data_IF_391068921747
#
_entry.id   IF_391068921747
#
_cell.length_a   1.000
_cell.length_b   1.000
_cell.length_c   1.000
_cell.angle_alpha   90.00
_cell.angle_beta   90.00
_cell.angle_gamma   90.00
#
_symmetry.space_group_name_H-M   'P 1'
#
loop_
_entity.id
_entity.type
_entity.pdbx_description
1 polymer ?
#
# COMPACT_ATOMS: atom_id res chain seq x y z
N UNK A 1 -13.87 11.32 -29.55
CA UNK A 1 -13.93 13.33 -28.81
C UNK A 1 -14.05 14.09 -30.15
N UNK A 2 -13.69 13.97 -31.31
CA UNK A 2 -13.86 14.98 -32.31
C UNK A 2 -14.87 14.52 -33.38
N UNK A 3 -15.70 13.74 -33.11
CA UNK A 3 -16.72 13.44 -33.82
C UNK A 3 -17.65 14.35 -33.91
N UNK A 4 -18.02 14.85 -34.84
CA UNK A 4 -20.11 15.90 -34.91
C UNK A 4 -21.04 15.38 -34.64
N UNK A 5 -20.73 14.50 -35.42
CA UNK A 5 -21.98 13.83 -35.76
C UNK A 5 -22.85 12.79 -34.04
N UNK A 6 -23.64 13.29 -33.93
CA UNK A 6 -24.31 13.18 -32.24
C UNK A 6 -24.99 11.60 -31.81
N UNK A 7 -25.25 10.69 -33.26
CA UNK A 7 -25.48 9.22 -33.38
C UNK A 7 -23.97 8.71 -33.28
N UNK A 8 -22.95 9.09 -33.96
CA UNK A 8 -21.64 8.39 -34.02
C UNK A 8 -21.22 8.27 -32.59
N UNK A 9 -21.03 9.61 -32.33
CA UNK A 9 -20.46 9.99 -31.09
C UNK A 9 -20.98 9.47 -29.74
N UNK A 10 -22.53 9.03 -29.88
CA UNK A 10 -23.02 8.24 -29.08
C UNK A 10 -22.77 6.76 -29.04
N UNK A 11 -22.35 5.77 -30.07
CA UNK A 11 -22.34 4.98 -30.54
C UNK A 11 -20.34 4.45 -29.94
N UNK A 12 -20.13 5.50 -30.18
CA UNK A 12 -18.57 5.69 -29.84
C UNK A 12 -18.22 5.51 -28.24
N UNK A 13 -19.16 6.14 -27.74
CA UNK A 13 -19.15 6.59 -26.03
C UNK A 13 -19.41 5.32 -25.62
N UNK A 14 -20.86 4.63 -25.64
CA UNK A 14 -20.81 3.12 -25.45
C UNK A 14 -20.18 2.02 -25.72
N UNK A 15 -18.73 2.35 -27.18
CA UNK A 15 -17.96 1.10 -27.28
C UNK A 15 -16.97 1.75 -26.08
N UNK A 16 -16.48 2.36 -25.59
CA UNK A 16 -15.36 2.85 -24.87
C UNK A 16 -15.61 2.42 -23.53
N UNK A 17 -17.16 2.79 -23.07
CA UNK A 17 -17.98 2.28 -21.43
C UNK A 17 -17.60 0.95 -21.60
N UNK A 18 -17.83 0.34 -22.68
CA UNK A 18 -17.91 -1.18 -22.95
C UNK A 18 -16.12 -1.99 -22.70
N UNK A 19 -15.52 -1.03 -23.25
CA UNK A 19 -14.10 -1.76 -23.63
C UNK A 19 -13.22 -1.53 -21.95
N UNK A 20 -13.98 -0.11 -21.42
CA UNK A 20 -13.24 0.53 -20.34
C UNK A 20 -13.92 -0.39 -18.79
N UNK A 21 -14.92 -1.56 -18.93
CA UNK A 21 -16.00 -2.27 -18.28
C UNK A 21 -14.78 -3.15 -18.28
N UNK A 22 -14.99 -3.83 -19.41
CA UNK A 22 -13.87 -5.16 -19.54
C UNK A 22 -12.61 -5.12 -19.23
N UNK A 23 -12.19 -4.01 -19.30
CA UNK A 23 -10.72 -3.77 -18.70
C UNK A 23 -10.33 -3.71 -17.41
N UNK A 24 -11.80 -2.85 -16.44
CA UNK A 24 -11.69 -3.42 -15.15
C UNK A 24 -11.50 -4.56 -14.64
N UNK A 25 -12.63 -5.61 -15.38
CA UNK A 25 -12.99 -6.89 -15.04
C UNK A 25 -11.85 -7.65 -15.11
N UNK A 26 -11.11 -7.22 -16.23
CA UNK A 26 -9.49 -7.98 -16.37
C UNK A 26 -8.82 -7.53 -14.83
N UNK A 27 -8.35 -6.47 -14.85
CA UNK A 27 -7.80 -5.57 -13.47
C UNK A 27 -8.30 -6.39 -12.42
N UNK A 28 -9.38 -6.81 -12.72
CA UNK A 28 -10.14 -7.15 -11.06
C UNK A 28 -9.54 -9.03 -10.89
N UNK A 29 -10.08 -9.44 -12.30
CA UNK A 29 -9.38 -10.95 -12.32
C UNK A 29 -7.95 -11.04 -12.09
N UNK A 30 -6.99 -10.20 -12.69
CA UNK A 30 -5.32 -10.30 -12.32
C UNK A 30 -5.33 -10.02 -10.84
N UNK A 31 -5.85 -9.31 -10.02
CA UNK A 31 -5.79 -9.11 -8.93
C UNK A 31 -5.77 -9.93 -7.40
N UNK A 32 -6.72 -10.81 -8.04
CA UNK A 32 -7.23 -12.10 -7.37
C UNK A 32 -6.76 -13.38 -7.83
N UNK A 33 -6.25 -13.45 -8.77
CA UNK A 33 -5.33 -14.42 -9.36
C UNK A 33 -4.07 -13.99 -8.12
N UNK A 34 -3.95 -12.75 -8.01
CA UNK A 34 -2.54 -12.84 -7.52
C UNK A 34 -2.85 -12.57 -6.07
N UNK A 35 -4.16 -12.63 -5.10
CA UNK A 35 -4.48 -12.53 -3.81
C UNK A 35 -4.58 -14.15 -3.82
N UNK A 36 -4.45 -14.66 -4.71
CA UNK A 36 -4.63 -16.65 -4.05
C UNK A 36 -2.92 -16.51 -3.97
N UNK A 37 -2.16 -16.21 -5.17
CA UNK A 37 -0.84 -16.77 -5.01
C UNK A 37 -0.63 -16.19 -3.48
N UNK A 38 -0.67 -14.81 -3.25
CA UNK A 38 -0.37 -14.31 -1.98
C UNK A 38 -0.73 -15.44 -0.77
N UNK A 39 -2.09 -16.00 -0.83
CA UNK A 39 -2.94 -17.03 0.20
C UNK A 39 -1.97 -18.03 0.37
N UNK A 40 -1.37 -18.54 -0.91
CA UNK A 40 -1.28 -19.89 -0.82
C UNK A 40 0.43 -19.83 -0.32
N UNK A 41 1.03 -18.93 -0.47
CA UNK A 41 2.75 -18.37 -0.38
C UNK A 41 2.48 -16.98 0.23
N UNK A 42 2.42 -16.92 1.38
CA UNK A 42 2.44 -15.18 1.92
C UNK A 42 4.04 -14.58 2.14
N UNK A 43 5.06 -15.60 2.14
CA UNK A 43 6.29 -15.12 2.00
C UNK A 43 6.44 -14.13 0.68
N UNK A 44 6.12 -14.05 -0.54
CA UNK A 44 6.28 -13.20 -1.66
C UNK A 44 6.01 -12.52 -1.63
N UNK A 45 5.42 -11.64 -0.36
CA UNK A 45 5.02 -10.27 -0.06
C UNK A 45 6.71 -9.82 1.10
N UNK A 46 7.40 -10.97 1.55
CA UNK A 46 8.48 -10.39 2.27
C UNK A 46 9.77 -9.86 1.40
N UNK A 47 9.36 -10.01 -0.18
CA UNK A 47 10.57 -10.08 -1.28
C UNK A 47 10.80 -8.47 -1.02
N UNK A 48 11.47 -8.24 -1.32
CA UNK A 48 12.15 -6.47 -2.03
C UNK A 48 11.44 -6.49 -3.03
N UNK A 49 11.70 -6.84 -3.93
CA UNK A 49 10.69 -6.39 -5.28
C UNK A 49 9.33 -7.74 -5.53
N UNK A 50 8.14 -7.31 -5.44
CA UNK A 50 6.88 -8.07 -5.74
C UNK A 50 7.20 -8.81 -6.97
N UNK A 51 7.30 -9.84 -7.26
CA UNK A 51 7.10 -10.53 -8.68
C UNK A 51 6.07 -11.39 -8.34
N UNK A 52 5.04 -11.44 -9.68
CA UNK A 52 3.86 -12.05 -9.97
C UNK A 52 3.91 -12.19 -11.44
N UNK A 53 3.58 -13.70 -11.78
CA UNK A 53 3.27 -14.29 -12.75
C UNK A 53 2.10 -14.75 -12.83
N UNK A 54 1.53 -14.98 -14.20
CA UNK A 54 0.50 -15.90 -14.59
C UNK A 54 -0.05 -15.88 -15.74
N UNK A 55 -0.77 -16.80 -16.36
CA UNK A 55 -1.35 -17.17 -17.54
C UNK A 55 -2.27 -16.71 -18.43
N UNK A 56 -1.97 -15.67 -19.41
CA UNK A 56 -2.92 -15.43 -20.02
C UNK A 56 -3.69 -13.82 -19.24
N UNK A 57 -2.69 -13.33 -18.65
CA UNK A 57 -2.91 -12.25 -18.06
C UNK A 57 -3.31 -10.82 -19.55
N UNK A 58 -3.87 -9.98 -19.49
CA UNK A 58 -3.61 -9.23 -21.14
C UNK A 58 -2.58 -8.06 -20.68
N UNK A 59 -2.10 -8.50 -21.57
CA UNK A 59 -0.34 -7.18 -21.05
C UNK A 59 -0.69 -5.82 -21.13
N UNK A 60 -1.68 -5.49 -21.94
CA UNK A 60 -2.18 -3.70 -21.80
C UNK A 60 -2.88 -4.00 -20.56
N UNK A 61 -3.02 -4.45 -19.68
CA UNK A 61 -3.56 -4.51 -18.06
C UNK A 61 -2.66 -4.38 -17.32
N UNK A 62 -1.79 -5.51 -17.40
CA UNK A 62 -0.77 -5.52 -16.29
C UNK A 62 0.20 -4.63 -15.69
N UNK A 63 0.27 -3.46 -16.75
CA UNK A 63 0.73 -2.22 -16.08
C UNK A 63 -0.01 -1.31 -14.80
N UNK A 64 -1.28 -1.44 -15.55
CA UNK A 64 -2.16 -0.72 -14.29
C UNK A 64 -2.80 -1.39 -13.30
N UNK A 65 -2.41 -2.79 -13.18
CA UNK A 65 -2.11 -3.59 -12.01
C UNK A 65 -1.32 -3.50 -11.62
N UNK A 66 -0.14 -3.52 -12.04
CA UNK A 66 0.92 -3.13 -11.53
C UNK A 66 1.32 -2.23 -9.94
N UNK A 67 1.10 -0.45 -11.42
CA UNK A 67 0.86 0.69 -10.33
C UNK A 67 -0.11 0.42 -9.04
N UNK A 68 -1.14 -0.21 -9.24
CA UNK A 68 -2.34 -0.41 -7.84
C UNK A 68 -1.77 -0.95 -6.38
N UNK A 69 -0.66 -2.25 -7.26
CA UNK A 69 -0.32 -3.24 -5.88
C UNK A 69 0.94 -2.41 -5.58
N UNK A 70 1.72 -1.67 -6.71
CA UNK A 70 3.01 -0.44 -5.45
C UNK A 70 2.22 0.28 -5.01
N UNK A 71 1.09 0.91 -5.28
CA UNK A 71 0.10 2.01 -4.06
C UNK A 71 0.28 1.42 -2.96
N UNK A 72 -0.50 0.44 -3.03
CA UNK A 72 -1.12 -1.16 -2.22
C UNK A 72 0.32 -1.56 -1.03
N UNK A 73 1.13 -2.03 -1.63
CA UNK A 73 2.27 -2.41 -0.83
C UNK A 73 4.03 -1.84 -0.94
N UNK A 74 3.35 -0.58 -1.19
CA UNK A 74 4.60 0.42 -1.16
C UNK A 74 6.17 -0.25 -1.48
N UNK A 75 5.91 -1.00 -2.20
CA UNK A 75 7.28 -2.08 -2.64
C UNK A 75 7.00 -1.74 -4.46
N UNK A 76 8.48 -2.19 -5.36
CA UNK A 76 8.32 -2.40 -6.64
C UNK A 76 7.69 -3.32 -7.01
N UNK A 77 7.18 -3.23 -8.06
CA UNK A 77 6.26 -4.92 -8.60
C UNK A 77 6.42 -5.12 -9.90
N UNK A 78 6.72 -6.01 -9.96
CA UNK A 78 6.77 -6.58 -11.29
C UNK A 78 5.56 -7.85 -11.95
N UNK A 79 4.59 -7.55 -12.92
CA UNK A 79 4.10 -8.31 -13.01
C UNK A 79 4.20 -9.07 -14.44
N UNK A 80 3.75 -10.98 -15.25
CA UNK A 80 4.69 -11.83 -16.10
C UNK A 80 3.11 -11.85 -16.32
N UNK A 81 2.84 -11.63 -18.09
CA UNK A 81 1.97 -13.04 -18.36
C UNK A 81 2.75 -13.42 -19.27
N UNK A 82 2.03 -15.21 -19.55
CA UNK A 82 3.21 -15.93 -19.78
C UNK A 82 1.98 -16.16 -21.19
N UNK A 83 2.14 -16.23 -22.22
CA UNK A 83 1.59 -16.83 -23.54
C UNK A 83 2.86 -17.64 -23.97
N UNK A 84 2.57 -19.24 -24.04
CA UNK A 84 3.22 -20.32 -24.72
C UNK A 84 4.79 -19.96 -23.84
N UNK A 85 5.63 -20.06 -25.30
CA UNK A 85 6.66 -19.99 -24.93
C UNK A 85 7.24 -18.48 -24.78
N UNK A 86 6.74 -17.59 -24.48
CA UNK A 86 6.71 -16.27 -24.43
C UNK A 86 6.22 -15.65 -22.54
N UNK A 87 6.72 -14.91 -22.28
CA UNK A 87 6.21 -13.90 -21.17
C UNK A 87 6.66 -12.36 -21.85
N UNK A 88 5.90 -12.10 -21.31
CA UNK A 88 6.30 -10.13 -21.14
C UNK A 88 5.45 -9.59 -19.51
N UNK A 89 6.14 -8.30 -19.68
CA UNK A 89 6.37 -7.90 -17.88
C UNK A 89 6.31 -6.35 -17.98
N UNK A 90 5.26 -5.62 -16.84
CA UNK A 90 5.48 -4.64 -16.68
C UNK A 90 6.08 -4.37 -15.20
N UNK A 91 7.06 -3.38 -15.10
CA UNK A 91 7.65 -3.05 -14.07
C UNK A 91 6.71 -1.51 -13.58
N UNK A 92 6.76 -1.90 -12.11
CA UNK A 92 6.18 -0.23 -11.70
C UNK A 92 7.27 -0.11 -10.46
N UNK A 93 7.87 1.17 -10.38
CA UNK A 93 8.93 1.26 -9.30
C UNK A 93 9.09 2.95 -8.16
N UNK A 94 9.30 3.49 -7.51
CA UNK A 94 9.38 4.59 -6.87
C UNK A 94 10.61 5.11 -6.41
N UNK A 95 11.10 6.32 -5.74
CA UNK A 95 12.13 7.00 -5.51
C UNK A 95 13.71 6.61 -6.24
N UNK A 96 14.45 6.15 -5.21
CA UNK A 96 15.46 5.88 -5.28
C UNK A 96 16.00 4.21 -6.59
N UNK A 97 14.70 3.09 -6.34
CA UNK A 97 14.95 1.98 -7.02
C UNK A 97 14.41 2.16 -8.61
N UNK A 98 15.01 2.48 -9.30
CA UNK A 98 14.64 2.39 -10.68
C UNK A 98 14.41 1.35 -11.99
N UNK A 99 13.22 1.50 -12.18
CA UNK A 99 12.78 0.07 -12.73
C UNK A 99 13.84 -0.25 -13.53
N UNK A 100 14.27 1.07 -14.82
CA UNK A 100 15.45 0.64 -16.14
C UNK A 100 17.05 0.13 -15.60
N UNK A 101 17.29 0.42 -14.20
CA UNK A 101 18.49 -0.01 -13.80
C UNK A 101 18.14 -1.82 -13.80
N UNK A 102 17.14 -1.92 -12.45
CA UNK A 102 16.61 -3.25 -12.38
C UNK A 102 16.47 -4.30 -13.68
N UNK A 103 16.22 -3.50 -14.37
CA UNK A 103 15.78 -4.31 -16.02
C UNK A 103 17.38 -4.69 -16.76
N UNK A 104 17.94 -3.35 -16.73
CA UNK A 104 19.23 -3.64 -17.06
C UNK A 104 20.21 -4.53 -16.74
N UNK A 105 20.21 -4.46 -15.51
CA UNK A 105 20.68 -5.71 -14.42
C UNK A 105 20.35 -6.18 -14.95
N UNK A 106 19.24 -7.17 -15.16
CA UNK A 106 18.95 -8.01 -15.34
C UNK A 106 18.34 -8.98 -17.32
N UNK A 107 19.28 -7.60 -17.83
CA UNK A 107 19.23 -7.83 -19.16
C UNK A 107 19.69 -9.49 -20.10
N UNK A 108 20.57 -9.83 -19.26
CA UNK A 108 20.68 -11.32 -19.69
C UNK A 108 19.66 -12.76 -19.85
N UNK A 109 18.64 -12.12 -19.03
CA UNK A 109 17.30 -12.66 -19.12
C UNK A 109 16.02 -12.52 -20.43
N UNK A 110 16.18 -10.97 -20.43
CA UNK A 110 15.36 -10.25 -21.65
C UNK A 110 15.63 -10.63 -22.84
N UNK A 111 14.34 -10.63 -23.56
CA UNK A 111 14.78 -10.35 -25.17
C UNK A 111 14.67 -9.16 -25.46
N UNK A 112 14.04 -8.43 -24.70
CA UNK A 112 13.55 -7.11 -25.01
C UNK A 112 13.22 -6.15 -23.51
N UNK A 113 13.63 -5.15 -23.62
CA UNK A 113 13.46 -4.07 -22.28
C UNK A 113 13.55 -2.76 -22.78
N UNK A 114 12.95 -1.81 -21.77
CA UNK A 114 13.05 -0.48 -22.02
C UNK A 114 11.85 0.46 -21.00
N UNK A 115 12.07 1.22 -20.51
CA UNK A 115 11.21 2.45 -19.62
C UNK A 115 11.99 3.40 -19.21
N UNK A 116 11.60 4.01 -17.85
CA UNK A 116 12.06 4.85 -17.32
C UNK A 116 12.15 4.54 -15.67
N UNK A 117 12.69 5.51 -14.75
CA UNK A 117 13.06 4.89 -13.66
C UNK A 117 11.77 4.40 -12.65
N UNK A 118 10.36 5.33 -12.88
CA UNK A 118 9.29 4.36 -12.34
C UNK A 118 8.78 3.67 -12.78
N UNK A 119 9.06 3.48 -14.36
CA UNK A 119 7.59 1.87 -15.00
C UNK A 119 8.98 1.93 -16.37
N UNK A 120 8.61 0.06 -16.54
CA UNK A 120 9.42 -0.26 -17.36
C UNK A 120 8.99 -1.59 -17.97
N UNK A 121 9.07 -1.74 -19.09
CA UNK A 121 8.14 -2.68 -19.81
C UNK A 121 9.74 -3.99 -20.67
N UNK A 122 9.01 -4.99 -20.28
CA UNK A 122 10.24 -5.84 -21.06
C UNK A 122 9.59 -7.52 -21.82
N UNK A 123 10.24 -8.41 -22.10
CA UNK A 123 9.71 -9.56 -22.91
C UNK A 123 10.90 -10.67 -22.60
N UNK A 124 10.73 -11.89 -22.13
CA UNK A 124 11.41 -12.96 -21.71
C UNK A 124 10.84 -14.04 -22.63
N UNK A 125 11.22 -15.23 -22.78
CA UNK A 125 11.29 -16.61 -22.72
C UNK A 125 10.36 -16.97 -21.71
N UNK A 126 9.63 -17.97 -21.70
CA UNK A 126 8.84 -18.52 -20.44
C UNK A 126 9.79 -19.10 -19.14
N UNK A 127 10.28 -19.88 -20.04
CA UNK A 127 11.72 -21.01 -19.36
C UNK A 127 12.38 -19.94 -18.25
N UNK A 128 12.40 -18.69 -18.30
CA UNK A 128 13.57 -17.58 -17.91
C UNK A 128 13.52 -16.90 -16.60
N UNK A 129 11.38 -17.34 -16.72
CA UNK A 129 11.36 -16.27 -15.59
C UNK A 129 11.41 -16.35 -13.86
N UNK A 130 11.51 -17.80 -13.96
CA UNK A 130 12.18 -18.03 -12.38
C UNK A 130 13.65 -17.40 -11.79
N UNK A 131 14.17 -17.89 -13.13
CA UNK A 131 15.97 -17.04 -13.10
C UNK A 131 15.49 -15.95 -13.01
N UNK A 132 14.68 -15.43 -14.03
CA UNK A 132 14.70 -13.33 -13.75
C UNK A 132 14.11 -12.77 -12.38
N UNK A 133 13.70 -13.44 -12.09
CA UNK A 133 12.60 -13.72 -10.55
C UNK A 133 13.95 -12.95 -9.52
N UNK A 134 14.85 -14.63 -9.86
CA UNK A 134 15.60 -14.81 -8.22
C UNK A 134 16.71 -13.50 -8.84
N UNK A 135 17.17 -13.33 -10.23
CA UNK A 135 17.91 -12.00 -10.24
C UNK A 135 18.08 -11.00 -10.48
N UNK A 136 16.55 -10.13 -10.35
CA UNK A 136 15.78 -9.40 -9.55
C UNK A 136 16.39 -8.89 -8.07
N UNK A 137 15.75 -10.54 -7.55
CA UNK A 137 15.73 -10.41 -5.72
C UNK A 137 17.47 -10.20 -5.46
N UNK A 138 18.37 -10.60 -5.96
CA UNK A 138 19.53 -10.41 -5.95
C UNK A 138 20.07 -9.47 -6.01
N UNK A 139 20.06 -8.80 -7.37
CA UNK A 139 19.90 -6.82 -7.87
C UNK A 139 19.60 -6.35 -6.37
N UNK A 140 18.50 -6.48 -6.14
CA UNK A 140 17.45 -5.28 -5.26
C UNK A 140 18.25 -6.17 -3.62
N UNK A 141 18.87 -6.79 -3.46
CA UNK A 141 19.70 -7.42 -2.07
C UNK A 141 20.92 -6.55 -2.05
N UNK A 142 21.67 -6.50 -2.94
CA UNK A 142 22.75 -6.14 -3.15
C UNK A 142 23.25 -4.65 -3.76
N UNK A 143 22.15 -3.82 -4.01
CA UNK A 143 21.79 -2.63 -4.53
C UNK A 143 20.88 -1.74 -3.55
N UNK A 144 19.95 -2.46 -2.72
CA UNK A 144 19.00 -1.71 -1.95
C UNK A 144 19.10 -2.35 -0.92
N UNK A 145 20.09 -2.70 0.09
CA UNK A 145 20.20 -3.15 1.48
C UNK A 145 18.56 -3.15 2.69
N UNK A 146 18.46 -1.69 1.93
CA UNK A 146 17.22 -1.06 2.64
C UNK A 146 16.53 -0.12 1.37
N UNK A 147 15.08 -0.74 1.22
CA UNK A 147 14.73 -0.59 0.20
C UNK A 147 14.06 1.18 0.32
N UNK A 148 13.77 1.74 -0.64
CA UNK A 148 13.27 2.95 -0.27
C UNK A 148 11.75 2.87 -0.03
N UNK A 149 11.25 4.18 1.12
CA UNK A 149 9.90 4.41 1.77
C UNK A 149 9.37 5.11 0.41
N UNK A 150 7.85 4.55 0.20
CA UNK A 150 7.48 5.35 -1.12
C UNK A 150 6.59 6.91 -0.20
N UNK A 151 7.38 7.69 -0.55
CA UNK A 151 7.17 9.13 0.02
C UNK A 151 6.15 9.85 -0.49
N UNK A 152 5.20 10.39 -0.05
CA UNK A 152 4.75 11.95 -0.86
C UNK A 152 4.97 12.74 -0.38
N UNK A 153 5.21 14.42 -0.74
CA UNK A 153 5.58 15.15 -1.05
C UNK A 153 4.66 16.16 -0.68
N UNK A 154 4.55 16.71 -0.24
CA UNK A 154 3.39 18.15 0.06
C UNK A 154 3.91 19.25 -0.37
N UNK A 155 3.92 19.88 -1.57
CA UNK A 155 3.87 21.25 -2.01
C UNK A 155 3.83 22.63 -0.78
N UNK A 156 2.42 22.01 -0.34
CA UNK A 156 2.44 23.14 0.50
C UNK A 156 1.45 22.25 1.81
N UNK A 157 1.72 23.13 3.44
CA UNK A 157 1.21 22.98 4.67
C UNK A 157 -0.07 24.31 4.16
N UNK A 158 -1.33 23.56 4.11
CA UNK A 158 -2.49 24.85 4.02
C UNK A 158 -3.15 25.14 4.87
N UNK A 159 -3.32 25.98 5.15
CA UNK A 159 -4.15 26.51 6.76
C UNK A 159 -5.18 26.93 6.47
N UNK A 160 -6.43 26.76 7.57
CA UNK A 160 -7.98 26.65 7.55
C UNK A 160 -8.20 27.85 6.48
N UNK A 161 -7.96 29.23 6.81
CA UNK A 161 -8.08 30.42 6.37
C UNK A 161 -7.73 30.48 4.91
N UNK A 162 -6.97 29.81 4.28
CA UNK A 162 -6.31 29.62 2.62
C UNK A 162 -7.13 28.50 1.97
N UNK A 163 -8.08 27.96 2.17
CA UNK A 163 -9.38 26.88 1.99
C UNK A 163 -10.34 27.86 1.46
N UNK A 164 -10.23 28.92 0.70
CA UNK A 164 -11.18 29.24 -0.06
C UNK A 164 -11.21 29.03 -1.62
N UNK A 165 -12.63 29.08 -2.28
CA UNK A 165 -13.31 28.67 -3.88
C UNK A 165 -11.71 30.02 -4.66
N UNK A 166 -11.78 31.17 -3.88
CA UNK A 166 -10.47 31.81 -4.93
C UNK A 166 -9.51 31.34 -5.25
N UNK A 167 -9.11 31.50 -3.82
CA UNK A 167 -7.32 30.88 -4.09
C UNK A 167 -7.20 29.39 -4.43
N UNK A 168 -8.26 28.48 -4.76
CA UNK A 168 -8.34 26.75 -5.18
C UNK A 168 -8.18 27.42 -6.46
N UNK A 169 -9.86 28.09 -7.39
CA UNK A 169 -9.77 28.86 -8.79
C UNK A 169 -8.30 29.35 -9.03
N UNK A 170 -7.59 29.92 -8.11
CA UNK A 170 -6.04 30.41 -8.98
C UNK A 170 -4.76 29.57 -9.25
N UNK A 171 -5.11 27.93 -8.76
CA UNK A 171 -4.41 27.00 -8.96
C UNK A 171 -4.67 26.75 -10.39
N UNK A 172 -5.63 27.14 -11.03
CA UNK A 172 -5.57 26.97 -12.57
C UNK A 172 -4.35 27.44 -13.82
N UNK A 173 -3.89 28.95 -12.87
CA UNK A 173 -3.10 29.01 -13.46
C UNK A 173 -1.79 28.73 -13.55
N UNK A 174 -1.54 27.51 -12.85
CA UNK A 174 -0.22 26.21 -12.84
C UNK A 174 -0.74 25.16 -13.95
N UNK A 175 -1.82 24.97 -14.32
CA UNK A 175 -1.99 24.16 -15.83
C UNK A 175 -1.46 24.43 -16.83
N UNK A 176 -1.10 23.84 -17.54
CA UNK A 176 -1.62 22.20 -17.76
C UNK A 176 -0.63 21.34 -17.01
N UNK A 177 -1.37 20.37 -16.05
CA UNK A 177 -0.57 19.43 -15.11
C UNK A 177 -0.31 18.01 -15.69
N UNK A 178 0.48 17.80 -15.56
CA UNK A 178 1.06 15.91 -16.47
C UNK A 178 2.56 15.61 -15.54
N UNK A 179 3.43 14.96 -16.64
CA UNK A 179 4.61 14.64 -16.10
C UNK A 179 5.21 15.93 -15.97
N UNK A 180 6.28 15.87 -15.02
CA UNK A 180 7.42 16.86 -14.98
C UNK A 180 6.28 18.72 -14.17
N UNK A 181 5.49 18.24 -14.13
CA UNK A 181 4.68 19.19 -14.01
C UNK A 181 3.11 18.71 -13.12
N UNK A 182 3.48 17.83 -11.92
CA UNK A 182 2.02 17.05 -11.26
C UNK A 182 1.37 18.24 -10.45
N UNK A 183 0.52 17.60 -10.08
CA UNK A 183 -1.18 18.31 -9.73
C UNK A 183 -0.82 18.80 -7.68
N UNK A 184 -0.66 20.04 -7.51
CA UNK A 184 0.02 20.19 -6.18
C UNK A 184 -0.38 19.10 -5.41
N UNK A 185 -0.09 18.64 -4.77
CA UNK A 185 -0.16 18.25 -2.67
C UNK A 185 -0.27 19.00 -1.63
N UNK A 186 -1.43 18.80 -0.76
CA UNK A 186 -1.51 20.02 0.02
C UNK A 186 -1.72 18.97 1.45
N UNK A 187 -1.28 19.63 2.52
CA UNK A 187 -1.21 18.88 4.13
C UNK A 187 -2.21 19.74 4.41
N UNK A 188 -2.80 18.42 5.27
CA UNK A 188 -3.67 19.43 6.31
C UNK A 188 -3.63 18.82 7.69
N UNK A 189 -2.85 19.15 8.72
CA UNK A 189 -2.26 18.68 9.98
C UNK A 189 -3.42 19.31 10.65
N UNK A 190 -3.40 18.26 11.63
CA UNK A 190 -4.01 18.65 12.95
C UNK A 190 -5.64 18.35 12.65
N UNK A 191 -6.27 17.48 12.05
CA UNK A 191 -7.44 18.14 11.49
C UNK A 191 -8.77 16.66 12.24
N UNK A 192 -9.06 17.25 12.97
CA UNK A 192 -10.33 16.05 13.95
C UNK A 192 -11.37 14.95 12.82
N UNK A 193 -11.19 13.91 12.96
CA UNK A 193 -11.88 13.24 11.94
C UNK A 193 -13.65 13.43 12.91
N UNK A 194 -14.34 13.36 12.06
CA UNK A 194 -15.43 13.59 12.73
C UNK A 194 -16.85 12.20 12.65
N UNK A 195 -16.82 11.89 11.36
CA UNK A 195 -17.50 10.85 10.63
C UNK A 195 -16.59 10.19 9.36
N UNK A 196 -17.35 8.83 9.29
CA UNK A 196 -17.09 7.90 7.56
C UNK A 196 -18.21 7.91 7.30
N UNK A 197 -18.46 8.44 6.40
CA UNK A 197 -19.82 8.19 5.47
C UNK A 197 -19.40 7.81 3.93
N UNK A 198 -19.85 6.75 3.66
CA UNK A 198 -19.89 5.44 2.59
C UNK A 198 -20.35 6.55 1.52
N UNK A 199 -19.55 6.34 0.02
CA UNK A 199 -19.91 7.04 -1.19
C UNK A 199 -19.99 6.19 -2.06
N UNK A 200 -21.06 6.72 -3.34
CA UNK A 200 -21.01 5.29 -4.19
C UNK A 200 -21.22 4.04 -4.15
N UNK A 201 -22.45 3.99 -2.98
CA UNK A 201 -22.93 2.73 -2.83
C UNK A 201 -22.09 1.92 -2.05
N UNK A 202 -20.74 2.67 -1.36
CA UNK A 202 -20.39 2.29 -0.40
C UNK A 202 -18.76 1.93 -1.11
N UNK A 203 -18.37 2.02 -2.60
CA UNK A 203 -17.09 1.68 -3.09
C UNK A 203 -15.89 2.60 -3.00
N UNK A 204 -16.75 3.94 -2.31
CA UNK A 204 -15.41 4.86 -1.42
C UNK A 204 -15.70 5.68 -0.82
N UNK A 205 -14.96 6.11 0.37
CA UNK A 205 -15.14 7.13 1.71
C UNK A 205 -15.25 8.49 1.68
N UNK A 206 -16.12 8.97 2.02
CA UNK A 206 -16.22 10.42 2.49
C UNK A 206 -15.87 10.59 4.17
N UNK A 207 -14.66 11.85 3.97
CA UNK A 207 -14.43 11.62 5.82
C UNK A 207 -15.33 13.66 5.84
N UNK A 208 -15.65 13.62 7.12
CA UNK A 208 -16.06 14.76 7.21
C UNK A 208 -14.83 15.30 8.79
N UNK A 209 -14.63 16.38 8.57
CA UNK A 209 -13.05 16.51 9.74
C UNK A 209 -13.75 17.76 10.06
N UNK A 210 -13.37 18.47 11.16
CA UNK A 210 -13.00 19.63 11.55
C UNK A 210 -11.22 20.50 11.47
N UNK A 211 -11.51 21.08 10.57
CA UNK A 211 -9.63 21.85 10.82
C UNK A 211 -9.58 23.47 11.03
N UNK A 212 -8.96 23.27 11.85
CA UNK A 212 -9.47 24.67 13.03
C UNK A 212 -11.05 25.06 12.94
N UNK A 213 -11.20 26.17 12.71
CA UNK A 213 -12.82 26.57 12.62
C UNK A 213 -13.65 25.85 11.40
N UNK A 214 -13.37 25.22 10.92
CA UNK A 214 -13.97 24.87 9.26
C UNK A 214 -14.29 23.26 9.28
N UNK A 215 -15.64 23.26 9.00
CA UNK A 215 -15.77 21.53 8.87
C UNK A 215 -15.47 21.42 7.35
N UNK A 216 -14.75 20.36 6.58
CA UNK A 216 -14.74 20.18 5.58
C UNK A 216 -15.09 18.59 5.42
N UNK A 217 -15.24 18.37 3.79
CA UNK A 217 -15.26 16.99 3.74
C UNK A 217 -14.02 16.90 2.53
N UNK A 218 -13.37 15.48 3.26
CA UNK A 218 -12.47 14.85 1.91
C UNK A 218 -12.65 13.49 1.40
N UNK A 219 -12.44 13.52 0.32
CA UNK A 219 -12.76 12.29 -0.61
C UNK A 219 -11.56 11.35 -0.66
N UNK A 220 -12.24 10.05 -0.36
CA UNK A 220 -10.79 9.10 -0.50
C UNK A 220 -11.34 7.91 -1.13
N UNK A 221 -11.33 7.71 -2.48
CA UNK A 221 -11.30 6.64 -3.45
C UNK A 221 -10.78 5.48 -3.64
N UNK A 222 -11.73 4.13 -3.63
CA UNK A 222 -11.26 2.76 -3.86
C UNK A 222 -11.07 2.34 -2.80
N UNK A 223 -11.13 3.21 -1.30
CA UNK A 223 -11.28 2.79 0.20
C UNK A 223 -13.25 2.88 0.69
N UNK A 224 -13.04 1.48 1.15
CA UNK A 224 -14.43 1.12 1.49
C UNK A 224 -14.85 2.22 3.44
N UNK A 225 -15.54 2.36 3.84
CA UNK A 225 -15.48 2.81 4.92
C UNK A 225 -15.17 1.79 6.07
N UNK A 226 -15.58 0.60 5.84
CA UNK A 226 -15.25 -0.43 7.02
C UNK A 226 -13.47 -0.70 6.74
N UNK A 227 -13.01 -0.24 5.71
CA UNK A 227 -11.37 0.01 5.57
C UNK A 227 -10.59 0.76 6.16
N UNK A 228 -11.51 2.21 6.14
CA UNK A 228 -10.67 3.18 6.64
C UNK A 228 -10.67 2.99 8.23
N UNK A 229 -8.90 3.56 9.07
CA UNK A 229 -8.10 2.67 10.04
C UNK A 229 -8.59 3.64 11.23
N UNK A 230 -9.15 4.83 10.85
CA UNK A 230 -9.38 5.25 11.97
C UNK A 230 -10.60 5.85 12.33
N UNK A 231 -11.33 6.03 13.68
CA UNK A 231 -12.08 6.38 14.41
C UNK A 231 -12.85 7.52 14.11
N UNK A 232 -13.60 8.13 14.37
CA UNK A 232 -14.42 9.29 14.65
C UNK A 232 -13.81 9.88 16.14
N UNK A 233 -13.32 11.06 15.99
CA UNK A 233 -12.28 11.71 17.28
C UNK A 233 -10.89 11.53 17.12
N UNK A 234 -10.48 10.65 16.07
CA UNK A 234 -8.60 10.89 15.72
C UNK A 234 -8.60 12.19 14.87
N UNK A 235 -7.12 12.54 15.56
CA UNK A 235 -6.59 13.49 14.94
C UNK A 235 -5.66 13.21 14.07
N UNK A 236 -5.94 13.37 12.78
CA UNK A 236 -5.16 13.01 11.74
C UNK A 236 -4.42 14.17 10.67
N UNK A 237 -3.22 13.30 10.20
CA UNK A 237 -3.19 14.46 9.52
C UNK A 237 -3.49 13.83 7.61
N UNK A 238 -3.61 14.66 6.67
CA UNK A 238 -4.21 14.27 5.42
C UNK A 238 -3.08 14.65 4.31
N UNK A 239 -3.15 14.45 3.18
CA UNK A 239 -2.43 14.88 1.93
C UNK A 239 -3.21 14.94 1.22
N UNK A 240 -3.38 15.84 0.76
CA UNK A 240 -5.08 16.27 -0.07
C UNK A 240 -4.99 16.44 -1.71
N UNK A 241 -5.85 16.58 -2.74
CA UNK A 241 -5.14 17.65 -4.05
C UNK A 241 -6.63 18.28 -4.36
N UNK A 242 -6.90 19.55 -4.27
CA UNK A 242 -7.49 20.42 -4.77
C UNK A 242 -7.97 20.31 -6.07
N UNK A 243 -9.12 19.86 -6.28
CA UNK A 243 -10.28 19.74 -7.49
C UNK A 243 -11.32 21.34 -7.82
N UNK A 244 -11.22 21.46 -8.69
CA UNK A 244 -12.40 22.44 -9.14
C UNK A 244 -13.30 21.66 -10.32
N UNK A 245 -14.76 21.27 -10.14
CA UNK A 245 -15.58 20.81 -10.93
C UNK A 245 -16.84 21.78 -10.96
N UNK A 246 -17.23 21.68 -12.29
CA UNK A 246 -18.80 22.41 -12.38
C UNK A 246 -19.50 21.20 -12.27
N UNK A 247 -20.55 21.22 -10.76
CA UNK A 247 -22.04 20.23 -10.39
C UNK A 247 -23.27 21.74 -10.62
N UNK A 248 -23.72 20.98 -11.45
CA UNK A 248 -24.82 21.99 -11.73
C UNK A 248 -24.72 23.50 -12.34
N UNK A 249 -23.85 23.31 -13.04
CA UNK A 249 -23.62 24.74 -13.53
C UNK A 249 -22.65 25.85 -12.28
N UNK A 250 -22.42 25.25 -11.35
CA UNK A 250 -21.41 26.02 -10.20
C UNK A 250 -20.60 25.29 -9.52
N UNK A 251 -19.47 26.19 -9.55
CA UNK A 251 -18.08 25.43 -9.44
C UNK A 251 -18.05 24.90 -7.94
N UNK A 252 -17.51 23.84 -8.00
CA UNK A 252 -17.21 22.73 -6.23
C UNK A 252 -16.00 22.33 -6.26
N UNK A 253 -15.38 22.96 -5.38
CA UNK A 253 -14.20 22.14 -4.35
C UNK A 253 -14.56 21.19 -3.92
N UNK A 254 -13.61 20.00 -4.70
CA UNK A 254 -13.26 18.36 -4.20
C UNK A 254 -12.16 18.69 -3.22
N UNK A 255 -11.63 18.53 -1.71
CA UNK A 255 -10.58 17.79 -1.46
C UNK A 255 -9.76 16.31 -1.50
N UNK A 256 -9.50 15.90 -2.14
CA UNK A 256 -9.02 14.51 -2.35
C UNK A 256 -7.90 13.78 -1.52
N UNK A 257 -8.07 12.68 -0.81
CA UNK A 257 -7.09 12.64 -0.45
C UNK A 257 -5.96 11.57 -1.23
N UNK A 258 -4.74 12.29 -1.00
CA UNK A 258 -3.91 11.16 -1.41
C UNK A 258 -3.53 10.05 -0.32
N UNK A 259 -3.22 10.88 0.60
CA UNK A 259 -2.46 9.99 2.18
C UNK A 259 -3.10 10.66 3.09
N UNK A 260 -3.04 9.66 4.13
CA UNK A 260 -3.02 10.17 5.69
C UNK A 260 -2.88 9.20 6.68
N UNK A 261 -2.45 9.47 7.69
CA UNK A 261 -2.05 9.07 8.99
C UNK A 261 -2.58 9.76 10.15
N UNK A 262 -2.31 9.11 11.09
CA UNK A 262 -2.54 10.16 12.60
C UNK A 262 -1.48 10.71 12.89
N UNK A 263 -1.89 12.07 13.40
CA UNK A 263 -1.39 12.99 13.72
C UNK A 263 -0.28 12.67 15.22
N UNK A 264 0.83 13.38 14.77
CA UNK A 264 1.88 12.90 16.01
C UNK A 264 2.80 11.73 15.80
N UNK A 265 2.33 10.75 14.95
CA UNK A 265 2.88 9.20 13.96
C UNK A 265 4.54 9.92 13.98
N UNK A 266 5.23 8.87 14.77
CA UNK A 266 7.18 9.44 14.58
C UNK A 266 7.45 8.52 13.36
N UNK A 267 7.22 8.91 12.33
CA UNK A 267 7.66 8.25 10.80
C UNK A 267 8.65 7.76 10.28
N UNK A 268 9.74 8.23 11.05
CA UNK A 268 11.39 7.74 11.20
C UNK A 268 11.46 6.50 11.60
N UNK A 269 10.75 6.33 13.15
CA UNK A 269 10.62 5.08 14.02
C UNK A 269 9.78 3.87 13.53
N UNK A 270 8.75 4.83 12.79
CA UNK A 270 7.61 3.54 12.24
C UNK A 270 7.80 3.18 11.25
N UNK A 271 9.30 3.80 10.04
CA UNK A 271 9.44 3.55 9.04
C UNK A 271 10.59 2.26 9.01
N UNK A 272 11.65 2.58 9.91
CA UNK A 272 12.37 2.20 10.68
C UNK A 272 12.01 0.45 11.21
N UNK A 273 11.77 0.40 11.92
CA UNK A 273 10.40 -0.93 12.75
C UNK A 273 9.98 -1.58 11.21
N UNK A 274 9.03 -0.83 10.55
CA UNK A 274 8.64 -1.83 9.25
C UNK A 274 9.78 -2.42 8.58
N UNK A 275 10.92 -2.00 8.35
CA UNK A 275 12.19 -2.20 7.88
C UNK A 275 12.94 -3.82 8.23
N UNK A 276 12.34 -3.30 9.46
CA UNK A 276 13.81 -4.49 10.18
C UNK A 276 11.97 -5.41 11.04
N UNK A 277 11.14 -5.31 10.67
CA UNK A 277 9.93 -6.38 10.48
C UNK A 277 10.12 -7.10 8.92
N UNK A 278 10.50 -6.19 7.66
CA UNK A 278 10.61 -6.95 6.57
C UNK A 278 11.94 -8.07 6.38
N UNK A 279 13.30 -7.42 7.38
CA UNK A 279 14.57 -7.92 7.25
C UNK A 279 14.33 -8.88 8.54
N UNK A 280 13.33 -9.61 9.50
CA UNK A 280 13.00 -10.16 9.72
C UNK A 280 12.41 -11.41 9.18
N UNK A 281 11.24 -11.06 8.51
CA UNK A 281 10.40 -12.17 7.64
C UNK A 281 11.28 -12.42 6.62
N UNK A 282 12.37 -12.11 6.25
CA UNK A 282 13.60 -12.61 5.33
C UNK A 282 14.33 -13.44 5.42
N UNK A 283 14.42 -13.65 7.09
CA UNK A 283 15.38 -14.16 7.70
C UNK A 283 17.00 -13.71 8.19
N UNK A 284 17.31 -12.13 7.55
CA UNK A 284 18.35 -11.51 7.82
C UNK A 284 18.84 -11.74 9.03
N UNK A 285 20.26 -11.68 9.07
CA UNK A 285 20.50 -11.47 9.78
C UNK A 285 20.24 -10.13 11.23
N UNK A 286 20.19 -10.33 12.50
CA UNK A 286 19.83 -8.89 13.28
C UNK A 286 20.80 -9.44 14.42
N UNK A 287 21.30 -8.17 15.02
CA UNK A 287 21.97 -8.30 15.90
C UNK A 287 21.37 -8.62 17.37
N UNK A 288 21.69 -9.16 18.04
CA UNK A 288 20.97 -9.46 19.72
C UNK A 288 20.27 -8.13 20.31
N UNK A 289 20.65 -7.00 20.08
CA UNK A 289 20.38 -5.85 20.76
C UNK A 289 18.90 -5.61 19.82
N UNK A 290 18.83 -5.86 18.66
CA UNK A 290 17.55 -5.61 17.88
C UNK A 290 16.72 -6.85 18.45
N UNK A 291 16.60 -8.05 18.53
CA UNK A 291 16.10 -9.39 18.65
C UNK A 291 15.46 -8.80 19.99
N UNK A 292 16.61 -8.51 21.09
CA UNK A 292 15.76 -8.03 22.41
C UNK A 292 14.45 -7.02 22.48
N UNK A 293 14.86 -5.95 20.97
CA UNK A 293 14.25 -4.75 21.16
C UNK A 293 12.72 -4.73 20.98
N UNK A 294 12.63 -6.04 19.98
CA UNK A 294 11.53 -6.35 18.47
C UNK A 294 10.80 -7.88 19.66
N UNK A 295 11.90 -8.60 20.36
CA UNK A 295 10.60 -9.51 21.28
C UNK A 295 9.86 -9.15 22.35
N UNK A 296 8.32 -9.25 21.61
CA UNK A 296 7.39 -9.15 22.88
C UNK A 296 7.38 -9.95 24.26
N UNK A 297 7.25 -8.55 25.37
CA UNK A 297 7.23 -9.19 26.56
C UNK A 297 5.81 -10.04 26.58
N UNK A 298 5.81 -11.30 27.90
CA UNK A 298 4.00 -11.45 28.47
C UNK A 298 3.22 -10.34 28.30
N UNK A 299 2.92 -9.34 28.93
CA UNK A 299 2.13 -8.32 29.47
C UNK A 299 1.99 -7.81 27.92
N UNK A 300 2.84 -7.37 26.87
CA UNK A 300 2.85 -6.54 25.74
C UNK A 300 2.05 -7.43 25.04
N UNK A 301 2.23 -9.40 24.94
CA UNK A 301 1.63 -10.04 23.78
C UNK A 301 -0.18 -9.78 24.59
N UNK A 302 -0.34 -9.50 25.84
CA UNK A 302 -1.86 -9.54 26.35
C UNK A 302 -2.14 -8.34 25.70
N UNK A 303 -1.48 -7.17 25.97
CA UNK A 303 -2.09 -6.01 25.67
C UNK A 303 -2.46 -5.85 24.13
N UNK A 304 -1.43 -6.33 23.43
CA UNK A 304 -2.03 -6.82 21.66
C UNK A 304 -3.20 -7.55 21.39
N UNK A 305 -2.91 -8.71 22.21
CA UNK A 305 -4.24 -9.63 21.83
C UNK A 305 -5.47 -9.35 22.34
N UNK A 306 -5.68 -8.43 23.46
CA UNK A 306 -7.41 -8.09 23.61
C UNK A 306 -7.70 -6.87 22.86
N UNK A 307 -7.07 -6.36 21.99
CA UNK A 307 -7.45 -5.12 21.25
C UNK A 307 -7.89 -5.65 19.77
N UNK A 308 -6.87 -7.37 19.32
CA UNK A 308 -7.83 -7.60 18.43
C UNK A 308 -9.18 -8.09 18.18
N UNK A 309 -9.96 -7.83 18.10
CA UNK A 309 -11.46 -8.00 17.79
C UNK A 309 -11.42 -9.61 17.56
N UNK A 310 -13.17 -10.59 17.08
CA UNK A 310 -13.65 -11.36 16.02
C UNK A 310 -14.17 -10.83 14.82
N UNK A 311 -13.92 -9.84 14.74
CA UNK A 311 -14.05 -9.04 13.78
C UNK A 311 -13.11 -8.37 12.75
N UNK A 312 -12.77 -8.16 11.56
CA UNK A 312 -11.72 -8.16 10.94
C UNK A 312 -10.82 -6.88 11.42
N UNK A 313 -9.87 -6.42 11.67
CA UNK A 313 -9.10 -5.09 12.03
C UNK A 313 -7.58 -5.24 11.03
N UNK A 314 -7.40 -3.59 10.91
CA UNK A 314 -6.59 -3.77 9.96
C UNK A 314 -5.31 -3.04 11.19
N UNK A 315 -3.95 -3.93 10.29
CA UNK A 315 -2.66 -3.76 11.38
C UNK A 315 -2.57 -2.51 11.31
N UNK A 316 -2.55 -1.36 10.89
CA UNK A 316 -2.70 0.21 10.90
C UNK A 316 -3.53 0.47 11.79
N UNK A 317 -4.85 0.04 12.11
CA UNK A 317 -5.94 0.59 13.41
C UNK A 317 -5.19 -0.12 14.45
N UNK A 318 -4.48 -1.09 14.29
CA UNK A 318 -4.12 -2.02 15.55
C UNK A 318 -2.98 -1.24 15.87
N UNK A 319 -1.94 -0.65 15.28
CA UNK A 319 -0.94 -0.04 15.50
C UNK A 319 -1.22 1.50 15.82
N UNK A 320 -2.36 1.88 15.70
CA UNK A 320 -2.67 3.25 16.23
C UNK A 320 -3.28 3.19 17.23
N UNK A 321 -3.86 2.07 17.87
CA UNK A 321 -4.17 2.15 18.98
C UNK A 321 -3.04 1.88 20.03
N UNK A 322 -1.77 0.92 20.08
CA UNK A 322 -0.77 0.96 20.52
C UNK A 322 -0.02 1.07 20.57
N UNK A 323 0.84 2.39 19.42
CA UNK A 323 1.84 3.50 19.10
C UNK A 323 1.63 4.10 20.92
N UNK A 324 1.40 4.82 21.45
CA UNK A 324 1.51 5.37 23.16
C UNK A 324 2.02 4.44 23.75
N UNK A 325 1.48 2.70 23.96
CA UNK A 325 2.42 1.68 25.01
C UNK A 325 4.22 2.23 24.98
N UNK A 326 4.39 2.36 26.61
CA UNK A 326 5.95 1.82 26.48
C UNK A 326 6.69 1.40 25.56
N UNK A 327 7.70 1.74 24.84
CA UNK A 327 8.55 0.73 23.89
C UNK A 327 7.89 -0.09 23.04
N UNK A 328 6.16 0.28 22.79
CA UNK A 328 5.69 -0.26 21.41
C UNK A 328 6.40 0.36 20.13
N UNK A 329 6.46 -0.58 19.23
CA UNK A 329 7.24 -0.29 17.73
C UNK A 329 6.52 -1.17 16.40
N UNK A 330 5.99 -0.48 15.64
CA UNK A 330 5.16 -1.77 14.81
C UNK A 330 6.16 -3.01 14.16
N UNK A 331 7.30 -3.35 14.23
CA UNK A 331 8.00 -4.06 14.25
C UNK A 331 7.56 -5.47 15.37
N UNK A 332 7.25 -4.41 17.11
CA UNK A 332 6.80 -5.53 17.73
C UNK A 332 5.65 -6.18 17.91
N UNK A 333 4.61 -5.22 17.42
CA UNK A 333 3.47 -5.80 17.10
C UNK A 333 3.15 -6.99 15.98
N UNK A 334 3.61 -6.60 14.90
CA UNK A 334 3.92 -7.70 13.60
C UNK A 334 4.29 -8.89 14.00
N UNK A 335 5.20 -8.92 14.87
CA UNK A 335 5.83 -9.81 15.71
C UNK A 335 5.13 -11.23 16.50
N UNK A 336 4.30 -9.84 17.51
CA UNK A 336 3.03 -10.90 18.03
C UNK A 336 2.02 -11.12 17.60
N UNK A 337 1.67 -10.54 16.58
CA UNK A 337 0.43 -11.01 15.28
C UNK A 337 1.09 -12.44 14.76
N UNK A 338 2.36 -12.79 14.48
CA UNK A 338 2.57 -13.42 13.87
C UNK A 338 2.44 -14.76 14.87
N UNK A 339 3.58 -14.56 15.98
CA UNK A 339 3.30 -15.44 17.03
C UNK A 339 2.07 -16.01 17.60
N UNK A 340 0.78 -15.09 17.70
CA UNK A 340 -0.23 -15.75 17.47
C UNK A 340 -1.33 -16.27 16.50
N UNK A 341 -0.81 -16.03 15.02
CA UNK A 341 -1.22 -16.71 14.03
C UNK A 341 -0.34 -18.40 14.16
N UNK A 342 0.87 -18.08 14.46
CA UNK A 342 1.47 -19.58 14.65
C UNK A 342 0.58 -20.47 15.85
N UNK A 343 0.11 -19.80 16.84
CA UNK A 343 -0.75 -20.19 17.79
C UNK A 343 -2.36 -20.62 17.53
N UNK A 344 -2.46 -20.03 16.53
CA UNK A 344 -3.78 -20.31 15.73
C UNK A 344 -4.76 -19.51 16.73
N UNK A 345 -4.67 -18.28 17.39
CA UNK A 345 -5.14 -17.74 18.45
C UNK A 345 -6.05 -16.59 17.14
N UNK A 346 -5.32 -16.25 16.36
CA UNK A 346 -5.70 -15.07 15.13
C UNK A 346 -5.54 -15.87 13.79
N UNK A 347 -6.34 -15.25 12.71
CA UNK A 347 -6.44 -15.21 11.72
C UNK A 347 -5.61 -13.97 10.76
N UNK A 348 -4.67 -14.20 9.97
CA UNK A 348 -4.10 -12.67 9.24
C UNK A 348 -4.45 -13.21 8.16
N UNK A 349 -5.03 -11.89 6.99
CA UNK A 349 -5.27 -11.80 5.88
C UNK A 349 -4.20 -10.83 5.37
N UNK A 350 -3.12 -11.66 4.86
CA UNK A 350 -1.91 -10.70 4.64
C UNK A 350 -1.83 -9.55 3.20
N UNK A 351 -2.82 -9.83 2.42
CA UNK A 351 -3.13 -9.28 1.22
C UNK A 351 -4.02 -8.26 1.83
N UNK A 352 -4.50 -8.17 2.77
CA UNK A 352 -5.59 -7.10 3.11
C UNK A 352 -5.03 -6.59 4.38
N UNK A 353 -3.92 -6.74 4.78
CA UNK A 353 -2.94 -6.14 6.26
C UNK A 353 -4.05 -6.13 7.15
N UNK A 354 -5.01 -7.57 7.24
CA UNK A 354 -6.15 -7.25 8.45
C UNK A 354 -5.80 -8.95 9.70
N UNK A 355 -5.99 -8.74 10.49
CA UNK A 355 -6.17 -9.75 11.75
C UNK A 355 -7.76 -9.72 12.28
N UNK A 356 -8.15 -10.56 12.63
CA UNK A 356 -9.30 -11.22 13.43
C UNK A 356 -8.74 -12.14 14.44
N UNK A 357 -9.44 -12.14 15.64
CA UNK A 357 -8.96 -13.03 16.33
C UNK A 357 -10.08 -14.68 16.29
N UNK A 358 -9.81 -15.38 16.49
CA UNK A 358 -10.06 -16.80 16.77
C UNK A 358 -10.45 -17.29 18.09
N UNK A 359 -11.88 -17.64 18.50
CA UNK A 359 -11.97 -17.77 19.59
C UNK A 359 -11.78 -19.53 20.05
N UNK A 360 -10.81 -19.39 21.25
CA UNK A 360 -10.38 -20.66 21.54
C UNK A 360 -10.61 -21.18 23.14
N UNK A 361 -10.46 -22.88 22.90
CA UNK A 361 -11.07 -22.85 24.21
C UNK A 361 -10.19 -23.03 24.95
N UNK A 362 -10.21 -22.62 26.35
CA UNK A 362 -8.95 -22.28 27.42
C UNK A 362 -7.62 -21.20 27.43
N UNK A 363 -6.55 -21.24 28.04
CA UNK A 363 -5.87 -20.40 27.72
C UNK A 363 -4.87 -21.26 26.92
N UNK A 364 -4.39 -20.32 26.07
CA UNK A 364 -2.91 -20.48 25.18
C UNK A 364 -1.66 -20.34 25.92
N UNK A 365 -1.05 -21.50 25.58
CA UNK A 365 0.86 -21.03 26.15
C UNK A 365 1.30 -20.68 24.88
N UNK A 366 1.54 -19.01 25.42
CA UNK A 366 2.24 -18.64 24.15
C UNK A 366 3.94 -18.90 24.23
N UNK A 367 4.08 -19.69 25.58
CA UNK A 367 5.77 -20.32 25.25
C UNK A 367 5.77 -21.39 24.18
N UNK A 368 4.82 -21.92 23.88
CA UNK A 368 5.14 -23.05 22.57
C UNK A 368 5.00 -22.43 20.93
N UNK A 369 5.20 -21.33 20.84
CA UNK A 369 5.76 -20.36 20.06
C UNK A 369 7.01 -20.90 19.65
N UNK A 370 7.64 -21.61 18.94
CA UNK A 370 8.82 -21.64 17.94
C UNK A 370 9.61 -20.48 17.85
N UNK A 371 8.82 -19.23 17.19
CA UNK A 371 8.87 -18.06 16.84
C UNK A 371 9.58 -17.37 17.91
N UNK A 372 8.20 -17.19 18.99
CA UNK A 372 8.87 -16.33 20.32
C UNK A 372 9.73 -17.23 21.38
N UNK A 373 10.13 -18.32 21.15
CA UNK A 373 11.30 -18.83 21.46
C UNK A 373 12.88 -18.77 20.59
N UNK A 374 12.54 -18.93 19.46
CA UNK A 374 13.56 -18.34 18.41
C UNK A 374 14.17 -16.89 18.57
N UNK A 375 13.52 -15.67 18.95
CA UNK A 375 13.98 -14.74 19.45
C UNK A 375 14.58 -14.39 20.87
N UNK A 376 13.92 -15.05 21.88
CA UNK A 376 13.81 -15.20 22.72
C UNK A 376 15.80 -15.60 22.88
N UNK A 377 16.10 -16.70 22.26
CA UNK A 377 17.82 -17.53 22.64
C UNK A 377 18.16 -16.46 21.22
N UNK A 378 18.48 -16.08 20.17
CA UNK A 378 18.94 -15.15 19.52
C UNK A 378 18.88 -13.53 20.38
N UNK A 379 18.39 -13.04 21.07
CA UNK A 379 18.48 -11.97 22.13
C UNK A 379 19.43 -12.59 23.00
N UNK A 380 19.31 -13.68 24.03
CA UNK A 380 20.17 -14.06 24.88
C UNK A 380 21.56 -14.53 24.57
N UNK A 381 21.96 -14.50 23.49
CA UNK A 381 23.16 -14.74 22.68
C UNK A 381 23.92 -13.51 23.11
N UNK A 382 25.09 -13.34 24.01
CA UNK A 382 26.01 -11.60 24.11
C UNK A 382 26.86 -12.11 23.51
N UNK A 383 27.50 -11.43 22.33
CA UNK A 383 28.77 -11.68 21.61
C UNK A 383 29.45 -10.91 22.00
#
# INVERSE_FOLDING_TARGET
>A
LLCEDPEEAGHLAQELERRNTARKAEEQRILEQIAAQVTEAPELLTRRVLVFAGENWHHGVIGIAASRLEEQFGKPIILITIEGDTARGSMRSFGAFSAFQCLNACREYLSRYGGHPGAGGFSLPAKQVDAFQSAVEAYAASEFPEMPDLAIEADLLLLPQQITMENMMSLSALAPFGEGNPVPVFALCHAVLREVVPLAKGAHTKLRITYGPMALELLLFRVRPEAFPMKPGTICDFLVNAEISAFQGKPQLSLIIKDYRRSGLKQAKYFAAKQTYEKFCRRESLSAAYCRAITPSRQELIQIYQRIPESALSLDTLFGELQNLPEMNYCKMRIAVDIFSELHLVQQNRWTEQVTRVSVQGKADLQASKLLQGLQKKGADVS
#
